data_IF_376251700805
#
_entry.id   IF_376251700805
#
_cell.length_a   1.000
_cell.length_b   1.000
_cell.length_c   1.000
_cell.angle_alpha   90.00
_cell.angle_beta   90.00
_cell.angle_gamma   90.00
#
_symmetry.space_group_name_H-M   'P 1'
#
loop_
_entity.id
_entity.type
_entity.pdbx_description
1 polymer ?
#
# COMPACT_ATOMS: atom_id res chain seq x y z
N UNK A 1 0.24 -23.07 5.98
CA UNK A 1 0.78 -22.20 4.70
C UNK A 1 1.40 -21.19 4.77
N UNK A 2 2.47 -20.55 4.66
CA UNK A 2 3.39 -19.53 4.64
C UNK A 2 2.46 -19.35 3.47
N UNK A 3 1.65 -17.90 3.74
CA UNK A 3 1.01 -16.58 2.58
C UNK A 3 2.39 -15.65 2.15
N UNK A 4 3.22 -16.32 1.37
CA UNK A 4 4.31 -15.34 1.41
C UNK A 4 3.64 -14.01 0.35
N UNK A 5 4.20 -13.26 0.81
CA UNK A 5 3.79 -11.87 0.23
C UNK A 5 3.67 -11.70 -1.15
N UNK A 6 2.76 -11.92 -2.44
CA UNK A 6 3.15 -11.64 -4.03
C UNK A 6 3.43 -10.30 -3.80
N UNK A 7 3.99 -10.12 -4.83
CA UNK A 7 4.59 -8.70 -5.13
C UNK A 7 3.24 -8.05 -6.36
N UNK A 8 2.61 -7.00 -6.52
CA UNK A 8 1.95 -6.63 -7.23
C UNK A 8 1.91 -5.31 -7.98
N UNK A 9 3.01 -5.05 -7.64
CA UNK A 9 3.42 -3.83 -8.65
C UNK A 9 4.48 -2.77 -8.15
N UNK A 10 5.52 -2.02 -8.40
CA UNK A 10 6.16 -1.13 -7.98
C UNK A 10 5.69 0.49 -8.59
N UNK A 11 5.50 1.26 -7.57
CA UNK A 11 5.23 3.27 -8.12
C UNK A 11 6.12 4.10 -7.39
N UNK A 12 6.11 4.84 -8.24
CA UNK A 12 7.29 6.18 -8.19
C UNK A 12 6.44 6.95 -7.94
N UNK A 13 6.31 7.52 -6.73
CA UNK A 13 5.66 9.19 -6.09
C UNK A 13 6.55 9.85 -5.26
N UNK A 14 6.86 11.11 -5.78
CA UNK A 14 7.24 12.04 -4.75
C UNK A 14 8.82 11.89 -4.61
N UNK A 15 9.32 11.27 -5.46
CA UNK A 15 10.78 10.69 -5.75
C UNK A 15 11.27 9.51 -4.63
N UNK A 16 9.78 8.90 -4.90
CA UNK A 16 9.99 8.08 -3.60
C UNK A 16 9.56 6.54 -4.04
N UNK A 17 10.26 4.85 -3.97
CA UNK A 17 9.58 4.05 -4.84
C UNK A 17 8.94 3.40 -3.53
N UNK A 18 7.61 2.87 -4.03
CA UNK A 18 6.83 2.11 -3.53
C UNK A 18 6.42 0.72 -3.91
N UNK A 19 5.87 0.34 -2.68
CA UNK A 19 5.73 -1.53 -3.36
C UNK A 19 4.42 -1.99 -2.93
N UNK A 20 3.80 -2.78 -3.65
CA UNK A 20 2.29 -3.38 -3.25
C UNK A 20 2.51 -4.75 -3.03
N UNK A 21 1.88 -5.08 -2.71
CA UNK A 21 2.10 -6.61 -2.30
C UNK A 21 0.72 -7.44 -1.77
N UNK A 22 0.21 -8.68 -1.52
CA UNK A 22 -0.35 -9.22 -0.72
C UNK A 22 -0.54 -9.44 0.44
N UNK A 23 -1.52 -9.16 1.11
CA UNK A 23 -1.46 -9.47 2.76
C UNK A 23 -1.29 -11.12 2.93
N UNK A 24 -1.39 -11.60 4.19
CA UNK A 24 -1.70 -12.73 4.77
C UNK A 24 -3.24 -12.73 4.71
N UNK A 25 -3.51 -11.48 5.09
CA UNK A 25 -5.09 -11.10 5.15
C UNK A 25 -5.55 -11.33 3.95
N UNK A 26 -6.66 -12.14 3.58
CA UNK A 26 -7.28 -12.23 2.09
C UNK A 26 -8.17 -11.06 1.95
N UNK A 27 -7.98 -10.72 0.58
CA UNK A 27 -8.84 -9.52 0.18
C UNK A 27 -8.26 -8.25 0.71
N UNK A 28 -6.88 -7.70 1.78
CA UNK A 28 -5.88 -6.82 1.61
C UNK A 28 -4.43 -6.85 0.85
N UNK A 29 -4.40 -5.65 0.45
CA UNK A 29 -2.98 -5.41 -0.05
C UNK A 29 -2.06 -4.55 1.19
N UNK A 30 -1.16 -4.68 1.02
CA UNK A 30 0.01 -3.41 1.84
C UNK A 30 1.17 -2.99 0.84
N UNK A 31 1.36 -1.48 1.45
CA UNK A 31 2.03 -0.81 0.70
C UNK A 31 3.16 -0.39 1.48
N UNK A 32 4.37 -0.74 1.01
CA UNK A 32 5.34 -0.43 1.24
C UNK A 32 6.19 1.12 1.17
N UNK A 33 7.02 1.57 1.38
CA UNK A 33 7.82 2.51 0.89
C UNK A 33 9.41 2.71 1.63
N UNK A 34 10.30 2.47 0.95
CA UNK A 34 11.29 2.26 1.58
C UNK A 34 11.68 1.13 2.25
N UNK A 35 10.86 0.18 2.09
CA UNK A 35 11.48 -1.39 2.82
C UNK A 35 10.58 -1.30 4.37
N UNK A 36 9.67 -0.07 4.34
CA UNK A 36 9.06 0.11 5.36
C UNK A 36 7.36 -0.10 5.10
N UNK A 37 6.79 -0.77 6.06
CA UNK A 37 5.27 -0.95 5.72
C UNK A 37 4.38 0.54 5.86
N UNK A 38 3.94 1.15 5.24
CA UNK A 38 2.98 2.28 5.19
C UNK A 38 1.86 2.64 5.76
N UNK A 39 0.68 0.95 4.49
CA UNK A 39 -0.78 0.88 4.75
C UNK A 39 -0.94 -0.38 4.54
N UNK A 40 -2.04 -0.61 4.88
CA UNK A 40 -2.64 -1.79 4.38
C UNK A 40 -4.04 -1.16 3.83
N UNK A 41 -4.47 -1.73 2.83
CA UNK A 41 -6.01 -1.41 2.32
C UNK A 41 -6.76 -2.58 1.86
N UNK A 42 -7.67 -2.46 2.22
CA UNK A 42 -8.92 -3.23 1.55
C UNK A 42 -9.06 -3.18 -0.10
N UNK A 43 -8.94 -4.35 -0.48
CA UNK A 43 -8.98 -4.35 -2.13
C UNK A 43 -10.55 -3.96 -2.89
N UNK A 44 -11.84 -4.22 -1.99
CA UNK A 44 -12.77 -3.80 -2.37
C UNK A 44 -13.56 -2.80 -1.31
N UNK A 45 -13.16 -2.45 -0.06
CA UNK A 45 -13.87 -1.36 0.51
C UNK A 45 -13.34 0.12 0.48
N UNK A 46 -12.48 0.02 -0.34
CA UNK A 46 -11.33 1.39 -0.21
C UNK A 46 -11.11 1.65 0.99
N UNK A 47 -11.12 1.30 2.16
CA UNK A 47 -10.56 1.36 3.57
C UNK A 47 -9.39 1.34 4.04
N UNK A 48 -8.62 1.74 4.28
CA UNK A 48 -7.53 2.39 4.60
C UNK A 48 -7.70 1.32 6.23
N UNK A 49 -7.14 0.24 6.45
CA UNK A 49 -6.67 0.06 8.14
C UNK A 49 -4.82 0.36 8.01
N UNK A 50 -5.11 1.54 8.61
CA UNK A 50 -3.32 2.52 9.10
C UNK A 50 -2.55 1.06 9.41
N UNK A 51 -1.83 0.85 9.26
CA UNK A 51 -0.42 -0.29 9.29
C UNK A 51 0.46 -0.14 10.21
N UNK A 52 0.04 -0.87 11.83
CA UNK A 52 1.02 -0.82 12.80
C UNK A 52 2.37 -1.59 12.17
N UNK A 53 2.96 -0.98 11.36
CA UNK A 53 4.28 -1.70 10.83
C UNK A 53 5.77 -0.80 10.94
N UNK A 54 5.55 0.49 11.42
CA UNK A 54 6.76 1.36 11.50
C UNK A 54 7.14 1.99 12.82
N UNK A 55 7.30 1.31 13.81
CA UNK A 55 7.82 1.75 15.39
C UNK A 55 8.67 2.84 15.40
N UNK A 56 8.97 3.56 14.02
CA UNK A 56 10.01 4.59 14.14
C UNK A 56 9.11 5.92 13.61
N UNK A 57 8.17 5.56 13.22
CA UNK A 57 7.32 6.76 12.48
C UNK A 57 6.83 7.47 13.23
N UNK A 58 6.82 7.35 14.44
CA UNK A 58 6.53 8.63 15.79
C UNK A 58 7.40 9.17 16.16
N UNK A 59 7.24 10.32 15.35
CA UNK A 59 7.79 11.53 15.71
C UNK A 59 6.42 12.73 15.56
N UNK A 60 6.30 12.36 14.33
CA UNK A 60 4.75 13.65 13.99
C UNK A 60 3.38 12.55 13.37
N UNK A 61 2.17 13.63 13.93
CA UNK A 61 0.97 13.00 13.20
C UNK A 61 0.95 13.86 11.73
N UNK A 62 1.16 14.69 11.60
CA UNK A 62 1.55 15.57 10.12
C UNK A 62 2.23 14.27 9.08
N UNK A 63 3.48 14.23 9.41
CA UNK A 63 4.40 12.80 8.45
C UNK A 63 3.41 12.11 8.26
N UNK A 64 2.52 11.16 9.45
CA UNK A 64 2.33 9.79 9.46
C UNK A 64 0.87 10.31 7.89
N UNK A 65 -0.18 11.40 8.46
CA UNK A 65 -1.57 11.76 7.19
C UNK A 65 -0.43 11.91 5.91
N UNK A 66 0.30 12.74 5.56
CA UNK A 66 0.90 12.86 4.58
C UNK A 66 1.36 11.47 3.43
N UNK A 67 1.92 10.75 4.65
CA UNK A 67 2.06 9.43 3.99
C UNK A 67 1.39 8.44 3.78
N UNK A 68 0.57 8.33 4.57
CA UNK A 68 -0.93 7.26 4.25
C UNK A 68 -1.69 7.92 2.71
N UNK A 69 -1.52 9.83 2.58
CA UNK A 69 -2.32 9.77 1.81
C UNK A 69 -1.55 9.88 0.45
N UNK A 70 -0.47 9.66 0.28
CA UNK A 70 0.68 9.50 -0.36
C UNK A 70 0.16 7.83 -1.26
N UNK A 71 0.16 6.59 0.25
CA UNK A 71 -0.13 5.25 -0.19
C UNK A 71 -1.04 5.11 -0.84
N UNK A 72 -2.46 6.14 -0.42
CA UNK A 72 -3.68 5.99 -1.01
C UNK A 72 -3.24 6.27 -2.85
N UNK A 73 -3.15 7.17 -2.80
CA UNK A 73 -2.51 7.62 -4.14
C UNK A 73 -1.60 6.32 -5.11
N UNK A 74 -0.79 5.70 -4.22
CA UNK A 74 -0.54 4.40 -4.70
C UNK A 74 -1.58 3.59 -4.91
N UNK A 75 -2.11 3.29 -4.26
CA UNK A 75 -3.56 2.02 -4.20
C UNK A 75 -4.32 2.51 -5.41
N UNK A 76 -4.25 3.54 -5.38
CA UNK A 76 -5.18 4.31 -6.84
C UNK A 76 -5.02 3.94 -8.15
N UNK A 77 -3.81 4.21 -8.08
CA UNK A 77 -3.13 4.07 -9.35
C UNK A 77 -2.72 2.48 -9.63
N UNK A 78 -2.26 1.96 -8.64
CA UNK A 78 -2.63 0.28 -8.81
C UNK A 78 -3.23 -0.25 -9.51
N UNK A 79 -5.22 0.07 -9.09
CA UNK A 79 -6.24 -0.02 -8.84
C UNK A 79 -6.86 0.39 -10.22
N UNK A 80 -6.35 1.58 -11.14
CA UNK A 80 -6.30 2.07 -12.72
C UNK A 80 -6.09 1.02 -13.04
N UNK A 81 -4.44 0.70 -13.21
CA UNK A 81 -3.43 -0.44 -14.18
C UNK A 81 -4.62 -1.40 -13.88
N UNK A 82 -4.83 -2.17 -12.84
CA UNK A 82 -5.77 -3.48 -12.76
C UNK A 82 -6.90 -3.50 -13.39
N UNK A 83 -7.72 -2.53 -13.47
CA UNK A 83 -8.87 -2.46 -14.40
C UNK A 83 -8.57 -2.57 -16.16
N UNK A 84 -7.62 -2.18 -16.25
CA UNK A 84 -6.69 -2.64 -17.67
C UNK A 84 -6.82 -3.99 -17.85
N UNK A 85 -6.73 -4.39 -16.90
CA UNK A 85 -6.27 -6.37 -17.27
C UNK A 85 -7.50 -6.52 -17.12
N UNK A 86 -8.55 -6.43 -16.70
CA UNK A 86 -10.22 -6.98 -16.78
C UNK A 86 -10.77 -6.41 -17.74
N UNK A 87 -10.49 -5.77 -19.07
CA UNK A 87 -11.35 -5.68 -20.29
C UNK A 87 -10.19 -6.41 -21.53
N UNK A 88 -10.44 -7.59 -21.22
CA UNK A 88 -10.52 -9.00 -22.35
C UNK A 88 -10.88 -9.95 -22.27
#
# INVERSE_FOLDING_TARGET
MSHEPIDLGHFDLDGSRWYVTTSSVPDMVRIYSRGMLVATVSRYLNVVRGSWGAPYVERSKEWRGAREAAAMRVWDEFRRRGDHRGRR
#
